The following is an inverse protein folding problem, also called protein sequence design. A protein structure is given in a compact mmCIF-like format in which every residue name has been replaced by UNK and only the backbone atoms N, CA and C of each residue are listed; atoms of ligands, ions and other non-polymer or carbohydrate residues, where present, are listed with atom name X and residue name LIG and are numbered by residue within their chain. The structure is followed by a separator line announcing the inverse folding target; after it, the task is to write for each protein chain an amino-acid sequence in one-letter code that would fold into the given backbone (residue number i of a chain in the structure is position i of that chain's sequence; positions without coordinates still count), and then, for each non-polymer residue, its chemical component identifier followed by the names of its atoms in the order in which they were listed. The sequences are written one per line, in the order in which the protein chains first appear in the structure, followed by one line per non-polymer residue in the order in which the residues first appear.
data_IF_074398182014
#
_entry.id   IF_074398182014
#
_cell.length_a   1.000
_cell.length_b   1.000
_cell.length_c   1.000
_cell.angle_alpha   90.00
_cell.angle_beta   90.00
_cell.angle_gamma   90.00
#
_symmetry.space_group_name_H-M   'P 1'
#
loop_
_entity.id
_entity.type
_entity.pdbx_description
1 polymer ?
#
# COMPACT_ATOMS: atom_id res chain seq x y z
N UNK A 1 29.00 24.48 -24.50
CA UNK A 1 27.99 23.17 -23.65
C UNK A 1 27.22 23.03 -24.49
N UNK A 2 26.79 21.79 -24.74
CA UNK A 2 26.29 21.70 -26.50
C UNK A 2 25.09 20.57 -26.21
N UNK A 3 24.69 21.74 -27.46
CA UNK A 3 22.88 21.43 -28.00
C UNK A 3 22.75 20.09 -28.07
N UNK A 4 23.84 18.88 -28.32
CA UNK A 4 23.73 17.55 -28.57
C UNK A 4 23.75 17.00 -26.95
N UNK A 5 23.73 17.11 -26.20
CA UNK A 5 24.06 16.97 -24.69
C UNK A 5 22.10 16.69 -24.07
N UNK A 6 21.81 17.39 -24.58
CA UNK A 6 20.24 17.97 -24.16
C UNK A 6 18.87 16.76 -24.70
N UNK A 7 19.89 16.58 -26.26
CA UNK A 7 18.83 15.74 -27.23
C UNK A 7 19.21 14.26 -26.61
N UNK A 8 20.49 13.84 -26.26
CA UNK A 8 20.55 12.35 -25.56
C UNK A 8 19.60 11.98 -24.31
N UNK A 9 19.37 13.17 -23.74
CA UNK A 9 18.87 12.76 -22.31
C UNK A 9 16.76 12.61 -22.82
N UNK A 10 16.26 13.35 -23.89
CA UNK A 10 15.19 13.52 -24.65
C UNK A 10 14.61 12.20 -25.23
N UNK A 11 15.80 11.49 -25.31
CA UNK A 11 15.41 10.07 -26.38
C UNK A 11 14.96 8.71 -25.63
N UNK A 12 14.86 8.64 -24.08
CA UNK A 12 14.81 7.76 -23.63
C UNK A 12 13.09 7.87 -23.19
N UNK A 13 12.28 8.31 -24.04
CA UNK A 13 10.91 8.06 -24.04
C UNK A 13 10.53 6.52 -25.17
N UNK A 14 10.21 5.70 -24.04
CA UNK A 14 9.59 4.62 -24.45
C UNK A 14 9.03 3.54 -23.34
N UNK A 15 7.50 4.25 -22.72
CA UNK A 15 6.46 3.08 -23.12
C UNK A 15 6.36 2.07 -22.07
N UNK A 16 5.58 2.04 -21.58
CA UNK A 16 4.06 0.90 -20.98
C UNK A 16 4.60 0.21 -20.20
N UNK A 17 3.68 -0.07 -19.22
CA UNK A 17 3.13 -1.37 -18.72
C UNK A 17 2.81 -1.31 -17.42
N UNK A 18 2.04 -1.26 -16.88
CA UNK A 18 1.37 -1.32 -15.58
C UNK A 18 1.45 -2.58 -14.53
N UNK A 19 1.54 -1.90 -13.04
CA UNK A 19 1.13 -3.08 -11.87
C UNK A 19 1.48 -2.29 -11.01
N UNK A 20 0.60 -3.23 -9.89
CA UNK A 20 0.09 -2.46 -8.85
C UNK A 20 0.36 -2.58 -7.63
N UNK A 21 0.88 -3.31 -7.55
CA UNK A 21 2.27 -3.49 -5.96
C UNK A 21 3.58 -3.02 -6.12
N UNK A 22 3.62 -2.25 -5.50
CA UNK A 22 5.25 -1.65 -5.36
C UNK A 22 6.11 -2.20 -6.68
N UNK A 23 6.07 -3.81 -5.95
CA UNK A 23 7.23 -4.65 -6.66
C UNK A 23 6.85 -4.80 -8.23
N UNK A 24 5.67 -5.28 -8.47
CA UNK A 24 5.42 -5.56 -9.49
C UNK A 24 4.99 -4.40 -10.63
N UNK A 25 4.44 -2.72 -10.12
CA UNK A 25 5.07 -1.54 -10.88
C UNK A 25 6.79 -1.33 -11.41
N UNK A 26 7.14 -1.61 -10.37
CA UNK A 26 8.20 -1.28 -10.63
C UNK A 26 9.33 -2.22 -11.55
N UNK A 27 8.95 -3.83 -11.24
CA UNK A 27 9.30 -4.72 -12.44
C UNK A 27 9.11 -4.23 -14.12
N UNK A 28 8.01 -3.96 -13.98
CA UNK A 28 7.33 -2.98 -15.18
C UNK A 28 7.93 -1.93 -15.61
N UNK A 29 8.08 -1.10 -14.74
CA UNK A 29 8.49 0.58 -15.21
C UNK A 29 7.76 1.46 -14.88
N UNK A 30 6.20 0.87 -14.06
CA UNK A 30 5.11 1.09 -14.20
C UNK A 30 4.58 2.28 -13.08
N UNK A 31 3.50 3.05 -13.14
CA UNK A 31 3.09 4.45 -12.11
C UNK A 31 1.98 3.88 -11.57
N UNK A 32 2.01 3.34 -10.07
CA UNK A 32 0.34 3.12 -9.83
C UNK A 32 -0.80 3.40 -10.62
N UNK A 33 -0.87 4.70 -11.02
CA UNK A 33 -1.80 5.07 -11.95
C UNK A 33 -2.32 4.40 -13.03
N UNK A 34 -1.11 3.30 -13.56
CA UNK A 34 -1.78 2.63 -14.61
C UNK A 34 -2.47 1.51 -14.68
N UNK A 35 -2.33 0.97 -13.01
CA UNK A 35 -3.01 -0.29 -13.27
C UNK A 35 -4.27 -0.13 -11.68
N UNK A 36 -4.47 1.08 -11.47
CA UNK A 36 -4.97 1.23 -11.01
C UNK A 36 -6.52 2.58 -10.89
N UNK A 37 -7.46 2.74 -10.79
CA UNK A 37 -8.56 3.32 -10.49
C UNK A 37 -8.05 4.82 -10.41
N UNK A 38 -8.29 4.32 -8.82
CA UNK A 38 -7.20 5.27 -7.54
C UNK A 38 -5.61 5.35 -8.07
N UNK A 39 -5.18 6.99 -7.78
CA UNK A 39 -4.07 7.12 -8.64
C UNK A 39 -3.22 6.87 -8.07
N UNK A 40 -3.21 6.74 -6.73
CA UNK A 40 -1.89 6.51 -5.56
C UNK A 40 -1.87 4.73 -5.14
N UNK A 41 -2.45 4.18 -6.36
CA UNK A 41 -2.80 2.93 -5.85
C UNK A 41 -3.95 1.98 -5.00
N UNK A 42 -3.92 0.92 -4.93
CA UNK A 42 -4.74 0.24 -3.75
C UNK A 42 -6.43 0.05 -4.38
N UNK A 43 -7.07 -0.76 -4.00
CA UNK A 43 -8.57 -0.86 -4.46
C UNK A 43 -8.80 -1.06 -5.79
N UNK A 44 -9.86 -1.27 -6.34
CA UNK A 44 -9.77 -1.53 -7.89
C UNK A 44 -8.98 -1.18 -9.09
N UNK A 45 -8.51 -2.41 -9.85
CA UNK A 45 -7.68 -1.81 -10.86
C UNK A 45 -8.22 -1.21 -12.22
N UNK A 46 -7.67 -0.99 -12.73
CA UNK A 46 -7.89 -0.20 -14.27
C UNK A 46 -7.93 -1.58 -15.06
N UNK A 47 -8.68 -1.44 -16.85
CA UNK A 47 -8.70 -2.44 -17.63
C UNK A 47 -7.40 -3.22 -17.73
N UNK A 48 -6.00 -2.09 -17.56
CA UNK A 48 -4.82 -2.51 -18.11
C UNK A 48 -4.35 -3.43 -16.73
N UNK A 49 -4.38 -2.66 -15.35
CA UNK A 49 -4.52 -3.55 -14.34
C UNK A 49 -4.88 -4.71 -13.73
N UNK A 50 -6.53 -4.94 -14.92
CA UNK A 50 -7.25 -6.16 -14.11
C UNK A 50 -6.46 -6.98 -15.90
N UNK A 51 -5.94 -6.46 -16.77
CA UNK A 51 -5.47 -8.08 -17.86
C UNK A 51 -4.29 -8.08 -17.41
N UNK A 52 -3.06 -7.23 -17.06
CA UNK A 52 -2.32 -7.75 -16.01
C UNK A 52 -2.46 -9.02 -14.94
N UNK A 53 -3.11 -8.68 -14.15
CA UNK A 53 -3.64 -9.76 -13.35
C UNK A 53 -4.11 -10.75 -13.40
N UNK A 54 -4.60 -11.30 -15.00
CA UNK A 54 -5.30 -12.04 -14.96
C UNK A 54 -4.54 -12.92 -16.43
N UNK A 55 -3.76 -12.15 -16.99
CA UNK A 55 -2.22 -13.10 -17.87
C UNK A 55 -1.40 -12.97 -17.74
N UNK A 56 -0.91 -12.11 -16.99
CA UNK A 56 0.89 -12.22 -16.69
C UNK A 56 1.10 -12.87 -15.42
N UNK A 57 0.35 -12.39 -14.54
CA UNK A 57 0.92 -12.83 -13.15
C UNK A 57 0.19 -14.33 -12.80
N UNK A 58 -0.40 -15.35 -13.57
CA UNK A 58 -1.03 -16.51 -13.25
C UNK A 58 0.05 -17.58 -14.01
N UNK A 59 -0.06 -18.68 -12.68
CA UNK A 59 0.71 -19.72 -13.82
C UNK A 59 -0.40 -20.49 -14.98
N UNK A 60 -1.51 -20.46 -14.85
CA UNK A 60 -2.67 -20.51 -15.71
C UNK A 60 -3.29 -19.26 -16.01
N UNK A 61 -4.05 -19.15 -17.57
CA UNK A 61 -4.52 -18.52 -17.69
C UNK A 61 -5.99 -18.85 -18.12
N UNK A 62 -6.84 -17.69 -17.89
CA UNK A 62 -8.24 -18.19 -18.81
C UNK A 62 -8.80 -18.54 -19.99
N UNK A 63 -7.36 -18.20 -21.24
CA UNK A 63 -6.97 -18.77 -22.31
C UNK A 63 -6.87 -20.30 -22.11
N UNK A 64 -6.36 -20.29 -21.59
CA UNK A 64 -5.73 -21.84 -21.59
C UNK A 64 -7.03 -22.74 -20.89
N UNK A 65 -7.53 -22.28 -20.38
CA UNK A 65 -8.60 -23.16 -19.71
C UNK A 65 -9.83 -23.03 -20.71
N UNK A 66 -10.55 -23.97 -21.41
CA UNK A 66 -11.59 -24.19 -22.31
C UNK A 66 -13.12 -23.59 -22.07
N UNK A 67 -13.29 -23.86 -20.65
CA UNK A 67 -14.34 -23.70 -19.78
C UNK A 67 -14.98 -22.40 -19.25
N UNK A 68 -13.63 -21.51 -19.24
CA UNK A 68 -14.00 -19.83 -18.29
C UNK A 68 -14.24 -19.47 -19.66
N UNK A 69 -15.40 -18.51 -19.56
CA UNK A 69 -15.42 -17.73 -20.55
C UNK A 69 -14.54 -16.40 -20.17
N UNK A 70 -14.70 -15.26 -21.24
CA UNK A 70 -13.07 -13.88 -20.90
C UNK A 70 -14.65 -13.11 -20.22
N UNK A 71 -14.12 -12.29 -19.36
CA UNK A 71 -15.10 -11.96 -17.99
C UNK A 71 -14.35 -10.62 -18.01
N UNK A 72 -15.36 -9.71 -18.03
CA UNK A 72 -14.60 -7.96 -17.61
C UNK A 72 -15.45 -7.88 -16.48
N UNK A 73 -14.68 -7.26 -15.68
CA UNK A 73 -15.06 -6.36 -14.63
C UNK A 73 -15.99 -4.73 -15.57
N UNK A 74 -15.53 -4.82 -16.07
CA UNK A 74 -17.07 -3.48 -17.21
C UNK A 74 -18.40 -3.81 -17.34
N UNK A 75 -18.97 -3.30 -16.61
CA UNK A 75 -20.45 -3.45 -16.92
C UNK A 75 -21.00 -3.34 -18.30
N UNK A 76 -20.66 -1.87 -18.55
CA UNK A 76 -20.86 -1.09 -19.45
C UNK A 76 -19.50 0.14 -19.38
N UNK A 77 -19.84 1.20 -20.84
CA UNK A 77 -18.77 2.54 -20.75
C UNK A 77 -19.10 2.98 -19.38
N UNK A 78 -19.53 3.29 -18.52
CA UNK A 78 -19.91 3.68 -17.05
C UNK A 78 -19.57 2.86 -15.87
N UNK A 79 -19.90 2.12 -15.94
CA UNK A 79 -19.90 1.38 -14.79
C UNK A 79 -18.41 0.29 -14.82
N UNK A 80 -17.81 0.30 -13.63
CA UNK A 80 -16.75 -0.83 -13.37
C UNK A 80 -17.08 -1.58 -12.35
N UNK A 81 -17.14 -2.77 -11.79
CA UNK A 81 -17.10 -3.44 -10.73
C UNK A 81 -16.24 -3.81 -10.80
N UNK A 82 -15.28 -3.76 -9.25
CA UNK A 82 -14.64 -4.96 -8.49
C UNK A 82 -14.97 -5.47 -7.29
N UNK A 83 -13.82 -6.71 -7.03
CA UNK A 83 -14.15 -7.37 -5.70
C UNK A 83 -12.97 -8.18 -5.56
N UNK A 84 -12.64 -7.77 -3.99
CA UNK A 84 -11.32 -8.72 -3.05
C UNK A 84 -11.39 -9.05 -2.14
N UNK A 85 -11.90 -10.46 -2.20
CA UNK A 85 -12.00 -11.14 -0.99
C UNK A 85 -10.73 -12.22 -0.91
N UNK A 86 -10.55 -12.15 0.60
CA UNK A 86 -9.83 -12.76 1.43
C UNK A 86 -9.88 -13.70 2.60
N UNK A 87 -9.58 -14.92 2.60
CA UNK A 87 -9.83 -15.78 3.64
C UNK A 87 -8.24 -16.09 3.85
N UNK A 88 -8.43 -15.87 5.73
CA UNK A 88 -7.02 -16.15 6.17
C UNK A 88 -7.09 -17.77 7.09
N UNK A 89 -6.20 -18.26 6.73
CA UNK A 89 -5.60 -19.69 7.93
C UNK A 89 -4.79 -18.87 8.37
N UNK A 90 -5.07 -19.06 9.79
CA UNK A 90 -3.97 -18.14 10.96
C UNK A 90 -3.83 -19.50 12.02
N UNK A 91 -2.54 -19.53 12.09
CA UNK A 91 -2.21 -20.19 13.13
C UNK A 91 -0.77 -19.99 14.26
N UNK A 92 -1.23 -19.75 15.67
CA UNK A 92 -0.23 -19.38 16.38
C UNK A 92 0.26 -19.64 17.64
N UNK A 93 1.93 -19.99 17.53
CA UNK A 93 2.83 -20.79 18.26
C UNK A 93 2.17 -20.38 20.12
N UNK A 94 2.25 -19.93 20.27
CA UNK A 94 2.11 -19.16 21.56
C UNK A 94 1.01 -19.96 22.86
N UNK A 95 0.16 -20.51 22.02
CA UNK A 95 -1.24 -21.25 22.43
C UNK A 95 -1.81 -21.84 21.60
N UNK A 96 -1.00 -22.87 20.47
CA UNK A 96 -1.28 -23.81 19.91
C UNK A 96 -2.61 -23.60 18.85
N UNK A 97 -3.06 -22.46 18.47
CA UNK A 97 -4.45 -22.12 18.15
C UNK A 97 -4.55 -21.67 16.94
N UNK A 98 -5.51 -22.19 16.09
CA UNK A 98 -5.71 -21.83 14.55
C UNK A 98 -7.19 -21.77 14.64
N UNK A 99 -7.40 -20.73 13.31
CA UNK A 99 -8.32 -20.09 12.72
C UNK A 99 -8.89 -19.69 10.84
N UNK A 100 -9.76 -20.49 10.88
CA UNK A 100 -10.36 -19.71 9.28
C UNK A 100 -10.83 -18.12 9.94
N UNK A 101 -10.62 -17.18 9.82
CA UNK A 101 -11.08 -15.91 9.15
C UNK A 101 -11.28 -15.08 7.84
N UNK A 102 -12.40 -14.40 7.71
CA UNK A 102 -12.64 -13.58 7.12
C UNK A 102 -12.00 -12.47 7.24
N UNK A 103 -10.38 -12.31 6.22
CA UNK A 103 -9.56 -10.95 6.59
C UNK A 103 -9.84 -9.47 5.74
N UNK A 104 -10.49 -10.13 5.10
CA UNK A 104 -10.83 -9.13 3.74
C UNK A 104 -12.15 -8.94 2.84
N UNK A 105 -13.02 -8.29 2.42
CA UNK A 105 -14.07 -8.37 1.54
C UNK A 105 -14.50 -7.01 1.12
N UNK A 106 -14.00 -6.99 0.36
CA UNK A 106 -14.10 -5.45 -0.36
C UNK A 106 -15.12 -5.49 -1.84
N UNK A 107 -15.77 -4.48 -1.68
CA UNK A 107 -16.77 -4.25 -3.29
C UNK A 107 -16.14 -2.75 -4.07
N UNK A 108 -16.10 -2.87 -4.82
CA UNK A 108 -15.36 -1.64 -6.24
C UNK A 108 -16.75 -1.35 -6.97
N UNK A 109 -16.69 -0.06 -6.87
CA UNK A 109 -17.49 0.37 -7.90
C UNK A 109 -16.64 1.80 -8.40
N UNK A 110 -16.58 1.69 -9.83
CA UNK A 110 -16.37 2.78 -10.70
C UNK A 110 -17.20 3.40 -11.50
N UNK A 111 -17.86 4.54 -11.21
CA UNK A 111 -18.38 5.52 -12.06
C UNK A 111 -17.71 6.71 -12.79
N UNK A 112 -17.95 6.14 -14.05
CA UNK A 112 -17.04 6.78 -15.32
C UNK A 112 -17.82 7.72 -15.61
N UNK A 113 -17.70 9.12 -15.29
CA UNK A 113 -19.04 10.30 -16.14
C UNK A 113 -18.55 10.40 -16.95
N UNK A 114 -17.05 10.67 -17.87
CA UNK A 114 -16.72 11.14 -18.70
C UNK A 114 -14.74 10.75 -18.80
N UNK A 115 -13.91 11.11 -19.91
CA UNK A 115 -12.61 10.84 -19.86
C UNK A 115 -12.06 11.50 -18.61
N UNK A 116 -12.63 12.66 -18.15
CA UNK A 116 -11.66 13.26 -16.78
C UNK A 116 -12.22 13.04 -15.58
N UNK A 117 -13.75 12.48 -15.18
CA UNK A 117 -14.43 12.82 -14.39
C UNK A 117 -14.89 11.85 -13.29
N UNK A 118 -14.72 11.07 -12.61
CA UNK A 118 -14.87 9.61 -12.23
C UNK A 118 -15.56 9.39 -10.45
N UNK A 119 -16.88 9.08 -10.33
CA UNK A 119 -16.93 8.98 -8.53
C UNK A 119 -16.37 7.47 -8.56
N UNK A 120 -15.59 7.16 -7.66
CA UNK A 120 -14.90 5.76 -6.81
C UNK A 120 -15.58 5.50 -5.87
N UNK A 121 -15.92 4.22 -5.44
CA UNK A 121 -16.43 3.86 -4.12
C UNK A 121 -15.81 2.40 -3.80
N UNK A 122 -15.40 1.99 -2.69
CA UNK A 122 -15.06 1.17 -1.99
C UNK A 122 -15.40 0.80 -0.69
N UNK A 123 -15.79 -0.37 -0.59
CA UNK A 123 -16.58 -0.88 0.63
C UNK A 123 -16.49 -1.82 1.20
N UNK A 124 -15.91 -2.50 2.61
CA UNK A 124 -15.11 -3.31 2.89
C UNK A 124 -16.39 -3.71 4.00
N UNK A 125 -16.31 -4.92 4.09
CA UNK A 125 -17.45 -5.79 4.92
C UNK A 125 -16.98 -5.35 6.25
N UNK A 126 -15.91 -5.34 7.02
CA UNK A 126 -15.56 -5.34 7.84
C UNK A 126 -14.80 -3.94 8.69
N UNK A 127 -14.13 -3.28 7.78
CA UNK A 127 -13.70 -2.28 7.26
C UNK A 127 -13.33 -1.30 6.27
N UNK A 128 -13.04 -0.31 6.50
CA UNK A 128 -12.70 0.71 5.05
C UNK A 128 -13.95 0.91 4.71
N UNK A 129 -13.78 2.16 4.50
CA UNK A 129 -15.24 2.88 3.26
C UNK A 129 -14.33 4.44 2.25
N UNK A 130 -13.64 3.80 1.18
CA UNK A 130 -13.83 4.84 0.29
C UNK A 130 -14.34 5.48 -0.41
N UNK A 131 -14.52 6.48 -0.29
CA UNK A 131 -15.32 7.15 -1.60
C UNK A 131 -15.29 9.10 -1.59
N UNK A 132 -14.56 8.71 -3.25
CA UNK A 132 -14.34 10.10 -3.69
C UNK A 132 -14.83 10.49 -5.10
N UNK A 133 -14.94 11.60 -5.08
CA UNK A 133 -14.97 12.35 -6.57
C UNK A 133 -13.32 12.29 -7.49
N UNK A 134 -12.94 11.85 -8.65
CA UNK A 134 -11.44 11.98 -9.02
C UNK A 134 -11.91 13.39 -10.34
N UNK A 135 -11.04 14.33 -10.51
CA UNK A 135 -11.00 14.77 -11.59
C UNK A 135 -9.55 15.43 -12.59
N UNK A 136 -9.54 14.35 -13.43
CA UNK A 136 -8.17 14.60 -14.25
C UNK A 136 -7.87 16.03 -14.74
N UNK A 137 -7.78 16.97 -14.65
CA UNK A 137 -8.05 18.16 -14.78
C UNK A 137 -6.87 19.03 -15.40
N UNK A 138 -5.87 18.70 -14.00
CA UNK A 138 -4.65 19.72 -13.99
C UNK A 138 -3.58 19.20 -15.20
N UNK A 139 -2.64 20.07 -15.55
CA UNK A 139 -1.30 19.96 -16.27
C UNK A 139 -0.54 18.48 -15.35
N UNK A 140 0.39 18.03 -16.25
CA UNK A 140 1.41 16.73 -16.49
C UNK A 140 0.51 16.13 -15.66
N UNK A 141 -0.21 14.98 -16.93
CA UNK A 141 -1.49 13.51 -15.98
C UNK A 141 -1.98 13.93 -14.50
N UNK A 142 -1.75 15.18 -14.36
CA UNK A 142 -2.67 15.60 -12.70
C UNK A 142 -3.61 15.50 -12.60
N UNK A 143 -4.16 15.28 -11.68
CA UNK A 143 -5.78 15.33 -10.79
C UNK A 143 -5.99 16.07 -9.58
N UNK A 144 -6.70 15.92 -9.24
CA UNK A 144 -7.63 16.51 -8.42
C UNK A 144 -8.65 15.33 -7.30
N UNK A 145 -8.15 14.72 -6.37
CA UNK A 145 -9.26 13.78 -5.64
C UNK A 145 -9.76 14.67 -4.54
N UNK A 146 -11.48 14.14 -4.14
CA UNK A 146 -12.04 14.86 -3.26
C UNK A 146 -13.05 13.98 -2.44
N UNK A 147 -12.73 13.57 -1.00
CA UNK A 147 -13.62 12.41 -0.78
C UNK A 147 -12.73 12.06 0.57
N UNK A 148 -13.80 10.94 1.18
CA UNK A 148 -13.05 10.06 2.26
C UNK A 148 -12.12 8.66 1.09
N UNK A 149 -10.90 8.80 1.87
CA UNK A 149 -10.02 7.77 1.41
C UNK A 149 -8.72 7.69 1.90
N UNK A 150 -7.64 6.83 1.78
CA UNK A 150 -6.18 6.76 2.83
C UNK A 150 -5.35 7.40 2.08
N UNK A 151 -4.86 8.24 2.85
CA UNK A 151 -3.93 9.41 2.54
C UNK A 151 -2.35 8.92 1.86
N UNK A 152 -2.29 9.34 0.67
CA UNK A 152 -1.21 8.76 0.01
C UNK A 152 0.14 9.33 0.76
N UNK A 153 0.72 7.76 1.58
CA UNK A 153 2.27 7.91 2.42
C UNK A 153 2.55 6.34 2.07
N UNK A 154 4.25 6.72 1.92
CA UNK A 154 4.74 5.64 1.53
C UNK A 154 4.76 4.46 0.65
N UNK A 155 5.10 3.18 0.97
CA UNK A 155 4.63 2.59 0.16
C UNK A 155 3.29 2.00 0.24
N UNK A 156 2.28 1.28 -0.88
CA UNK A 156 1.24 0.86 -0.92
C UNK A 156 1.33 -0.62 -0.95
N UNK A 157 1.18 -1.17 0.66
CA UNK A 157 1.46 -2.33 0.70
C UNK A 157 -0.21 -3.22 1.44
N UNK A 158 -0.50 -3.90 0.14
CA UNK A 158 -1.72 -5.09 0.30
C UNK A 158 -1.67 -5.50 1.83
N UNK A 159 -1.02 -5.88 2.45
CA UNK A 159 -0.95 -6.64 3.85
C UNK A 159 -0.98 -5.92 4.98
N UNK A 160 -2.22 -6.14 5.83
CA UNK A 160 -2.47 -5.32 6.50
C UNK A 160 -1.95 -5.10 7.95
N UNK A 161 -1.09 -6.41 7.79
CA UNK A 161 -0.47 -6.93 9.41
C UNK A 161 1.38 -6.51 9.17
N UNK A 162 1.76 -5.91 8.02
CA UNK A 162 2.81 -4.90 8.15
C UNK A 162 2.70 -4.00 9.08
N UNK A 163 4.02 -3.59 9.54
CA UNK A 163 3.97 -2.42 10.76
C UNK A 163 4.01 -1.21 10.39
N UNK A 164 4.49 -0.88 8.89
CA UNK A 164 4.58 0.38 8.08
C UNK A 164 3.05 0.21 7.74
N UNK A 165 1.96 -0.70 8.00
CA UNK A 165 0.32 -0.16 7.43
C UNK A 165 -0.21 0.27 9.12
N UNK A 166 -0.75 -1.14 9.24
CA UNK A 166 -1.58 -1.58 10.65
C UNK A 166 -1.03 -2.15 11.75
N UNK A 167 -0.29 -2.79 11.92
CA UNK A 167 0.67 -3.55 12.61
C UNK A 167 -0.22 -4.38 13.53
N UNK A 168 -1.45 -5.01 12.72
CA UNK A 168 -2.14 -6.41 13.26
C UNK A 168 -2.15 -7.25 13.71
N UNK A 169 -2.56 -7.65 14.70
CA UNK A 169 -1.53 -8.93 15.95
C UNK A 169 -0.38 -8.66 16.39
N UNK A 170 0.07 -7.38 16.58
CA UNK A 170 1.30 -7.11 17.32
C UNK A 170 0.98 -6.66 18.91
N UNK A 171 1.53 -7.28 19.62
CA UNK A 171 0.85 -7.42 21.47
C UNK A 171 1.71 -5.87 21.56
N UNK A 172 1.29 -4.13 21.01
CA UNK A 172 2.22 -3.35 21.41
C UNK A 172 1.38 -2.53 22.25
N UNK A 173 2.49 -2.52 23.37
CA UNK A 173 1.88 -1.42 24.63
C UNK A 173 1.68 -0.05 24.39
N UNK A 174 0.42 0.55 24.58
CA UNK A 174 0.72 1.45 23.65
C UNK A 174 0.58 3.10 25.05
N UNK A 175 0.90 2.67 26.28
CA UNK A 175 1.71 3.32 27.06
C UNK A 175 3.03 3.80 26.87
N UNK A 176 4.03 3.07 26.01
CA UNK A 176 5.34 3.01 25.93
C UNK A 176 5.33 3.49 24.01
N UNK A 177 4.28 3.51 23.13
CA UNK A 177 4.19 3.46 22.20
C UNK A 177 4.12 4.44 21.86
N UNK A 178 5.14 4.93 20.75
CA UNK A 178 4.54 6.71 20.00
C UNK A 178 3.56 6.37 19.37
N UNK A 179 3.04 5.41 18.15
CA UNK A 179 2.06 4.90 17.28
C UNK A 179 1.86 3.67 17.75
N UNK A 180 0.53 3.54 18.65
CA UNK A 180 0.17 1.56 18.99
C UNK A 180 -0.96 1.28 17.44
N UNK A 181 -0.79 0.38 17.13
CA UNK A 181 -0.88 -0.47 15.84
C UNK A 181 0.20 -0.32 14.44
N UNK A 182 1.30 0.25 14.89
CA UNK A 182 1.74 0.94 13.47
C UNK A 182 1.52 1.82 12.79
N UNK A 183 2.09 1.98 11.51
CA UNK A 183 1.99 3.37 11.09
C UNK A 183 0.86 3.43 10.50
N UNK A 184 -0.02 3.24 10.34
CA UNK A 184 -1.51 3.08 10.09
C UNK A 184 -2.09 4.09 8.91
N UNK A 185 -1.15 3.46 7.60
CA UNK A 185 -1.85 4.05 6.61
C UNK A 185 -2.62 2.82 5.31
N UNK A 186 -3.05 2.07 6.37
CA UNK A 186 -3.50 0.93 5.72
C UNK A 186 -5.15 1.17 5.94
N UNK A 187 -5.88 -0.31 5.48
CA UNK A 187 -7.23 -0.09 5.60
C UNK A 187 -8.01 0.78 7.14
N UNK A 188 -8.92 1.16 6.83
CA UNK A 188 -9.38 1.73 8.37
C UNK A 188 -8.81 3.19 8.95
N UNK A 189 -7.76 3.39 8.09
CA UNK A 189 -7.17 4.85 8.18
C UNK A 189 -7.68 5.93 6.82
N UNK A 190 -8.63 5.84 6.48
CA UNK A 190 -9.04 6.65 5.59
C UNK A 190 -9.86 8.04 6.77
N UNK A 191 -9.17 8.66 5.76
CA UNK A 191 -9.78 10.41 5.96
C UNK A 191 -10.35 11.15 4.78
N UNK A 192 -10.97 11.98 5.53
CA UNK A 192 -11.59 12.98 4.64
C UNK A 192 -10.93 14.36 3.99
N UNK A 193 -10.79 14.69 2.92
CA UNK A 193 -9.83 15.53 2.09
C UNK A 193 -10.17 15.79 1.13
N UNK A 194 -8.46 16.59 0.66
CA UNK A 194 -8.28 16.60 -0.88
C UNK A 194 -6.95 16.71 -0.87
N UNK A 195 -6.57 16.29 -2.33
CA UNK A 195 -5.43 15.56 -2.48
C UNK A 195 -5.62 15.83 -4.04
N UNK A 196 -3.84 16.66 -4.25
CA UNK A 196 -3.74 17.11 -5.82
C UNK A 196 -2.35 16.08 -6.10
N UNK A 197 -2.50 15.51 -6.92
CA UNK A 197 -1.80 14.42 -7.62
C UNK A 197 -0.91 14.96 -9.26
N UNK A 198 0.26 15.42 -9.23
CA UNK A 198 0.89 15.32 -10.47
C UNK A 198 2.09 14.12 -11.22
N UNK A 199 2.32 14.10 -12.22
CA UNK A 199 2.93 12.71 -12.91
C UNK A 199 4.08 13.43 -14.00
N UNK A 200 4.69 14.19 -14.12
CA UNK A 200 5.68 14.58 -15.12
C UNK A 200 6.91 13.43 -15.27
N UNK A 201 7.01 12.80 -16.51
CA UNK A 201 7.98 12.07 -16.63
C UNK A 201 8.12 10.83 -16.01
N UNK A 202 9.27 10.81 -15.05
CA UNK A 202 9.46 9.66 -14.49
C UNK A 202 9.44 9.93 -12.69
N UNK A 203 8.53 11.57 -12.66
CA UNK A 203 8.05 11.64 -11.22
C UNK A 203 6.47 11.78 -11.19
N UNK A 204 6.35 11.57 -10.06
CA UNK A 204 5.17 11.55 -8.91
C UNK A 204 5.27 12.40 -8.08
N UNK A 205 4.14 13.15 -7.79
CA UNK A 205 4.11 13.94 -6.66
C UNK A 205 2.91 14.59 -5.92
N UNK A 206 2.28 14.02 -4.67
CA UNK A 206 0.75 14.10 -4.19
C UNK A 206 0.97 14.99 -3.14
N UNK A 207 0.39 15.80 -2.90
CA UNK A 207 0.11 16.79 -1.50
C UNK A 207 -1.59 16.64 -1.31
N UNK A 208 -1.81 15.94 -0.07
CA UNK A 208 -2.98 16.13 0.49
C UNK A 208 -3.11 16.83 1.49
N UNK A 209 -4.63 17.52 1.74
CA UNK A 209 -5.01 17.88 3.13
C UNK A 209 -6.24 17.42 3.81
N UNK A 210 -6.13 16.87 4.85
CA UNK A 210 -7.09 16.09 5.67
C UNK A 210 -7.44 16.33 6.89
N UNK A 211 -8.48 16.14 7.23
CA UNK A 211 -9.20 16.40 8.69
C UNK A 211 -8.35 16.12 9.73
N UNK A 212 -7.23 15.34 10.07
CA UNK A 212 -6.14 14.86 10.57
C UNK A 212 -6.80 13.77 11.59
N UNK A 213 -7.96 13.21 11.58
CA UNK A 213 -8.84 12.22 12.38
C UNK A 213 -8.57 10.97 11.84
N UNK A 214 -8.19 9.72 12.13
CA UNK A 214 -8.43 8.55 11.21
C UNK A 214 -9.85 8.73 11.63
N UNK A 215 -10.76 8.02 10.33
CA UNK A 215 -12.08 7.53 10.07
C UNK A 215 -13.14 8.62 10.23
N UNK A 216 -13.98 8.88 9.55
CA UNK A 216 -15.54 8.90 10.23
C UNK A 216 -15.46 10.28 8.93
N UNK A 217 -16.68 9.40 8.28
CA UNK A 217 -17.21 10.30 6.88
C UNK A 217 -18.23 11.31 7.63
N UNK A 218 -18.42 11.86 9.01
CA UNK A 218 -18.97 12.53 9.89
C UNK A 218 -17.82 13.64 10.19
N UNK A 219 -17.11 14.34 9.83
CA UNK A 219 -16.29 15.26 10.46
C UNK A 219 -16.76 16.50 10.76
N UNK A 220 -18.06 16.62 11.79
CA UNK A 220 -18.10 17.56 12.23
C UNK A 220 -17.74 18.00 13.48
N UNK A 221 -16.64 17.26 14.16
CA UNK A 221 -15.70 16.93 15.29
C UNK A 221 -14.34 17.55 14.59
N UNK A 222 -14.41 17.88 13.29
CA UNK A 222 -12.70 17.96 12.64
C UNK A 222 -12.01 19.22 13.58
N UNK A 223 -10.55 18.89 13.35
CA UNK A 223 -9.73 19.52 14.26
C UNK A 223 -9.35 21.21 13.58
N UNK A 224 -9.83 22.05 14.21
CA UNK A 224 -9.20 23.27 13.90
C UNK A 224 -8.19 23.38 12.79
N UNK A 225 -6.98 22.51 13.32
CA UNK A 225 -5.86 22.54 12.66
C UNK A 225 -5.78 21.24 11.42
N UNK A 226 -5.58 21.08 10.08
CA UNK A 226 -5.84 20.13 9.11
C UNK A 226 -4.17 19.07 9.14
N UNK A 227 -4.53 17.67 8.37
CA UNK A 227 -3.37 17.02 8.76
C UNK A 227 -3.03 17.37 7.20
N UNK A 228 -1.79 17.76 6.87
CA UNK A 228 -1.11 17.77 5.51
C UNK A 228 -0.22 15.85 5.19
N UNK A 229 -0.19 16.11 3.81
CA UNK A 229 0.44 14.84 3.55
C UNK A 229 1.03 15.30 1.93
N UNK A 230 2.36 15.10 1.76
CA UNK A 230 3.26 14.96 1.00
C UNK A 230 3.89 13.67 1.13
N UNK A 231 3.72 13.07 -0.45
CA UNK A 231 4.75 12.34 -1.23
C UNK A 231 5.05 12.39 -2.46
N UNK A 232 6.01 12.09 -2.55
CA UNK A 232 7.23 12.35 -4.07
C UNK A 232 7.31 11.00 -4.38
N UNK A 233 8.06 10.76 -5.66
CA UNK A 233 8.64 9.22 -5.67
C UNK A 233 8.94 9.45 -6.99
N UNK A 234 10.38 9.03 -7.76
CA UNK A 234 10.53 9.07 -8.75
C UNK A 234 10.66 7.46 -9.30
N UNK A 235 10.05 7.13 -10.24
CA UNK A 235 10.40 5.79 -11.21
C UNK A 235 10.92 5.95 -12.42
N UNK A 236 12.03 5.22 -12.09
CA UNK A 236 13.07 4.97 -13.37
C UNK A 236 13.32 3.36 -13.74
N UNK A 237 13.15 3.52 -15.04
CA UNK A 237 13.31 2.09 -16.25
C UNK A 237 14.45 2.70 -17.04
N UNK A 238 15.17 1.63 -16.99
CA UNK A 238 16.49 1.01 -17.46
C UNK A 238 16.17 -0.62 -17.85
N UNK A 239 17.23 -0.88 -18.79
CA UNK A 239 17.04 -2.11 -19.60
C UNK A 239 17.61 -3.29 -18.99
N UNK A 240 18.41 -2.78 -17.39
CA UNK A 240 18.65 -3.98 -16.54
C UNK A 240 17.96 -3.86 -15.20
N UNK A 241 17.91 -2.54 -14.75
CA UNK A 241 17.39 -2.18 -13.43
C UNK A 241 16.49 -0.80 -13.33
N UNK A 242 15.39 -1.68 -12.91
CA UNK A 242 14.02 -0.65 -12.66
C UNK A 242 13.96 -0.43 -11.30
N UNK A 243 13.59 1.26 -10.91
CA UNK A 243 13.70 1.23 -9.21
C UNK A 243 12.82 2.39 -9.37
N UNK A 244 12.47 2.88 -8.05
CA UNK A 244 11.22 3.37 -7.78
C UNK A 244 11.93 4.09 -6.01
N UNK A 245 12.21 5.30 -5.91
CA UNK A 245 12.59 5.85 -4.74
C UNK A 245 11.65 7.24 -4.76
N UNK A 246 11.36 7.13 -3.39
CA UNK A 246 10.54 8.22 -2.99
C UNK A 246 10.50 8.65 -1.67
N UNK A 247 10.00 9.66 -1.02
CA UNK A 247 9.60 9.74 0.17
C UNK A 247 8.77 10.30 0.92
N UNK A 248 8.16 10.41 2.02
CA UNK A 248 6.94 10.75 2.07
C UNK A 248 7.01 11.87 4.13
N UNK A 249 6.01 12.77 3.58
CA UNK A 249 5.87 13.54 5.05
C UNK A 249 4.43 13.78 5.68
N UNK A 250 4.27 13.11 6.87
CA UNK A 250 2.62 13.52 7.67
C UNK A 250 2.66 14.38 8.48
N UNK A 251 2.12 15.68 8.53
CA UNK A 251 2.38 16.25 9.94
C UNK A 251 0.47 16.67 9.97
N UNK A 252 0.50 16.28 11.29
CA UNK A 252 -1.08 16.44 12.01
C UNK A 252 -0.63 17.47 13.70
N UNK A 253 -1.00 18.55 13.31
CA UNK A 253 -1.38 19.29 14.59
C UNK A 253 -2.36 18.86 15.48
N UNK A 254 -2.01 18.61 16.41
CA UNK A 254 -3.50 17.96 17.43
C UNK A 254 -4.04 19.33 18.00
N UNK A 255 -5.09 19.36 17.92
CA UNK A 255 -5.84 20.32 17.88
C UNK A 255 -6.36 19.86 19.61
N UNK A 256 -6.42 21.64 20.59
CA UNK A 256 -6.94 20.96 21.73
C UNK A 256 -6.17 20.30 22.83
N UNK A 257 -4.73 19.42 22.50
CA UNK A 257 -3.63 19.11 23.19
C UNK A 257 -2.45 19.80 23.12
N UNK A 258 -1.31 19.72 23.60
CA UNK A 258 -0.48 19.74 23.62
C UNK A 258 0.31 18.74 22.75
N UNK A 259 0.82 18.84 21.53
CA UNK A 259 1.86 17.48 20.95
C UNK A 259 0.80 17.65 19.28
N UNK A 260 1.86 17.00 18.49
CA UNK A 260 1.21 16.63 17.34
C UNK A 260 1.84 15.42 16.46
N UNK A 261 1.49 15.06 15.69
CA UNK A 261 1.76 13.46 14.99
C UNK A 261 2.56 14.52 13.91
N UNK A 262 4.00 13.80 13.72
CA UNK A 262 4.53 14.02 12.56
C UNK A 262 5.43 12.72 12.19
N UNK A 263 5.48 12.32 10.74
CA UNK A 263 5.96 11.22 10.26
C UNK A 263 7.05 11.47 9.49
N UNK A 264 7.81 11.11 8.97
CA UNK A 264 8.96 11.12 7.91
C UNK A 264 9.19 10.01 7.44
N UNK A 265 9.14 9.57 6.36
CA UNK A 265 9.59 8.20 5.63
C UNK A 265 10.19 8.16 4.35
N UNK A 266 10.86 7.12 4.13
CA UNK A 266 11.55 7.24 2.79
C UNK A 266 11.75 5.65 2.49
N UNK A 267 11.56 6.09 1.16
CA UNK A 267 11.45 4.22 1.00
C UNK A 267 11.58 4.00 -0.26
N UNK A 268 11.95 3.00 -0.81
CA UNK A 268 12.30 2.59 -2.41
C UNK A 268 11.73 1.05 -2.72
N UNK A 269 12.35 1.02 -4.14
CA UNK A 269 11.97 -0.32 -4.73
C UNK A 269 12.93 -0.64 -5.53
N UNK A 270 13.68 -1.49 -6.10
CA UNK A 270 14.67 -1.84 -7.20
C UNK A 270 14.41 -3.24 -7.46
N UNK A 271 14.14 -3.23 -9.05
CA UNK A 271 13.66 -4.74 -9.60
C UNK A 271 14.98 -4.74 -10.58
N UNK A 272 15.78 -6.20 -10.31
CA UNK A 272 17.01 -6.63 -11.17
C UNK A 272 16.13 -7.56 -12.51
N UNK A 273 16.34 -7.49 -13.78
CA UNK A 273 16.13 -8.08 -14.53
C UNK A 273 14.48 -8.97 -14.79
N UNK A 274 13.74 -7.64 -13.97
CA UNK A 274 12.39 -8.14 -13.54
C UNK A 274 11.70 -9.26 -12.51
N UNK A 275 12.95 -10.36 -12.55
CA UNK A 275 12.90 -11.59 -11.49
C UNK A 275 13.38 -11.46 -10.10
N UNK A 276 13.96 -10.76 -9.59
CA UNK A 276 14.68 -9.74 -8.27
C UNK A 276 14.16 -8.77 -8.09
N UNK A 277 13.68 -8.81 -7.08
CA UNK A 277 12.48 -7.45 -6.31
C UNK A 277 13.70 -7.00 -4.93
N UNK A 278 14.55 -6.16 -4.62
CA UNK A 278 13.70 -5.41 -3.49
C UNK A 278 13.43 -4.73 -2.83
N UNK A 279 12.75 -4.28 -2.03
CA UNK A 279 11.78 -3.04 -1.53
C UNK A 279 11.83 -2.85 0.15
N UNK A 280 11.57 -1.73 0.77
CA UNK A 280 11.69 -1.49 1.78
C UNK A 280 11.12 -0.02 1.88
N UNK A 281 11.20 0.48 3.20
CA UNK A 281 10.60 1.80 3.68
C UNK A 281 11.33 1.81 5.28
N UNK A 282 11.70 3.30 5.42
CA UNK A 282 12.26 3.25 6.69
C UNK A 282 10.91 4.45 7.15
N UNK A 283 10.19 4.41 7.92
CA UNK A 283 9.86 5.72 9.20
C UNK A 283 10.27 5.94 10.11
N UNK A 284 10.57 7.65 10.84
CA UNK A 284 10.28 8.32 12.07
C UNK A 284 9.54 9.30 12.16
N UNK A 285 8.69 8.69 13.34
CA UNK A 285 7.97 9.10 14.13
C UNK A 285 7.89 9.44 15.58
N UNK A 286 6.70 10.72 15.42
CA UNK A 286 6.75 11.65 16.40
C UNK A 286 5.26 11.79 16.95
N UNK A 287 4.79 11.53 17.87
CA UNK A 287 3.17 11.66 18.60
C UNK A 287 3.13 11.60 19.94
N UNK A 288 2.08 12.59 20.22
CA UNK A 288 1.78 12.85 22.01
C UNK A 288 1.47 11.58 22.44
N UNK A 289 1.68 11.04 23.43
CA UNK A 289 1.24 10.08 24.30
C UNK A 289 -0.07 10.33 25.17
N UNK A 290 -0.72 10.40 25.08
CA UNK A 290 -1.70 11.00 26.42
C UNK A 290 -1.71 10.41 28.11
N UNK A 291 -1.23 8.73 27.92
CA UNK A 291 -0.77 8.07 28.75
C UNK A 291 0.70 8.97 29.69
N UNK A 292 1.80 8.86 29.00
CA UNK A 292 3.11 9.37 29.45
C UNK A 292 3.00 11.23 29.66
N UNK A 293 2.02 11.72 28.69
CA UNK A 293 1.87 13.02 28.89
C UNK A 293 2.93 13.64 28.21
N UNK A 294 3.38 13.08 27.27
CA UNK A 294 4.70 13.72 26.51
C UNK A 294 4.66 13.32 25.16
N UNK A 295 5.38 13.81 24.12
CA UNK A 295 5.79 13.53 22.82
C UNK A 295 6.41 12.29 23.15
N UNK A 296 6.44 11.47 22.13
CA UNK A 296 7.09 10.07 22.11
C UNK A 296 7.70 10.02 20.66
N UNK A 297 9.00 9.21 20.49
CA UNK A 297 9.27 8.98 19.44
C UNK A 297 9.80 7.78 18.59
N UNK A 298 9.39 6.75 17.78
CA UNK A 298 9.69 5.78 17.10
C UNK A 298 10.14 5.59 16.21
N UNK A 299 10.50 4.68 15.27
CA UNK A 299 10.93 4.24 14.44
C UNK A 299 10.36 2.83 13.84
N UNK A 300 10.26 2.79 12.22
CA UNK A 300 9.34 1.49 11.76
C UNK A 300 10.69 1.19 10.62
N UNK A 301 11.34 -0.06 10.76
CA UNK A 301 11.91 -0.43 9.16
C UNK A 301 11.22 -1.13 8.94
N UNK A 302 10.74 -1.58 7.45
CA UNK A 302 10.25 -2.70 6.26
C UNK A 302 11.49 -2.87 5.36
N UNK A 303 11.54 -4.41 4.91
CA UNK A 303 12.78 -5.01 3.88
C UNK A 303 11.91 -6.11 3.42
N UNK A 304 11.77 -6.53 2.43
CA UNK A 304 11.44 -7.32 1.83
C UNK A 304 11.99 -8.05 -0.07
N UNK A 305 12.57 -8.97 0.12
CA UNK A 305 13.26 -9.54 -1.04
C UNK A 305 12.29 -10.41 -1.75
N UNK A 306 11.94 -10.54 -3.04
CA UNK A 306 11.26 -11.13 -3.75
C UNK A 306 11.79 -11.40 -4.88
N UNK A 307 11.48 -13.03 -5.38
CA UNK A 307 12.53 -13.52 -6.50
C UNK A 307 11.00 -14.78 -7.08
N UNK A 308 11.17 -13.81 -8.62
CA UNK A 308 9.77 -14.80 -9.10
C UNK A 308 10.54 -15.79 -9.76
N UNK A 309 10.78 -16.56 -9.48
CA UNK A 309 10.88 -18.19 -9.35
C UNK A 309 10.29 -18.70 -11.02
N UNK A 310 8.87 -18.53 -10.84
CA UNK A 310 8.51 -19.11 -12.52
C UNK A 310 7.16 -17.79 -12.75
N UNK A 311 6.73 -18.16 -13.46
CA UNK A 311 5.32 -17.72 -13.75
C UNK A 311 4.55 -17.74 -12.46
N UNK A 312 3.31 -16.83 -12.02
CA UNK A 312 2.81 -17.04 -10.73
C UNK A 312 3.32 -17.87 -9.67
N UNK A 313 4.74 -17.70 -9.25
CA UNK A 313 5.48 -18.19 -7.74
C UNK A 313 6.38 -16.68 -7.64
N UNK A 314 5.94 -16.42 -6.72
CA UNK A 314 7.33 -15.43 -6.54
C UNK A 314 7.36 -15.27 -4.83
N UNK A 315 8.56 -15.93 -4.46
CA UNK A 315 9.74 -16.16 -3.37
C UNK A 315 9.35 -15.04 -2.90
N UNK A 316 9.13 -15.09 -1.49
CA UNK A 316 9.67 -13.68 -0.40
C UNK A 316 9.97 -14.13 1.00
N UNK A 317 10.55 -13.24 0.86
CA UNK A 317 11.83 -13.00 2.34
C UNK A 317 11.65 -11.54 2.91
N UNK A 318 11.22 -11.38 3.97
CA UNK A 318 10.47 -10.04 4.40
C UNK A 318 11.51 -10.18 6.61
N UNK A 319 11.99 -8.59 6.33
CA UNK A 319 12.23 -8.45 7.53
C UNK A 319 11.39 -6.79 7.67
N UNK A 320 11.23 -7.00 9.12
CA UNK A 320 10.09 -5.45 9.86
C UNK A 320 11.08 -5.15 11.43
N UNK A 321 10.94 -4.06 11.34
CA UNK A 321 11.37 -3.77 12.98
C UNK A 321 10.48 -2.56 13.60
N UNK A 322 10.13 -3.02 14.84
CA UNK A 322 9.77 -1.28 15.34
C UNK A 322 9.87 -1.30 16.75
N UNK A 323 10.69 0.21 16.73
CA UNK A 323 11.23 0.64 18.24
C UNK A 323 9.63 1.58 18.53
N UNK A 324 9.19 1.00 19.37
CA UNK A 324 8.03 2.45 19.50
C UNK A 324 8.43 3.32 20.06
N UNK A 325 9.19 3.41 21.32
CA UNK A 325 10.00 4.84 21.89
C UNK A 325 11.21 4.48 22.07
N UNK A 326 12.01 5.35 20.97
CA UNK A 326 13.83 5.27 21.11
C UNK A 326 14.54 6.08 22.12
N UNK A 327 13.78 6.66 23.38
CA UNK A 327 13.92 6.68 24.61
C UNK A 327 14.06 5.49 25.16
N UNK A 328 13.47 4.53 25.18
CA UNK A 328 13.49 3.37 26.12
C UNK A 328 14.34 2.31 25.51
N UNK A 329 15.38 1.45 25.73
CA UNK A 329 15.67 0.57 25.47
C UNK A 329 14.55 -1.19 25.51
N UNK A 330 13.51 -1.19 25.78
CA UNK A 330 12.43 -2.41 25.73
C UNK A 330 11.41 -1.97 25.05
N UNK A 331 10.69 -2.74 24.93
CA UNK A 331 9.32 -2.54 23.80
C UNK A 331 9.86 -2.43 22.42
N UNK A 332 10.89 -2.78 21.39
CA UNK A 332 11.38 -2.96 20.37
C UNK A 332 10.41 -4.63 19.69
N UNK A 333 10.17 -4.56 18.68
CA UNK A 333 9.74 -5.86 17.96
C UNK A 333 9.93 -5.84 16.53
N UNK A 334 11.17 -7.27 16.06
CA UNK A 334 10.98 -7.45 15.06
C UNK A 334 10.61 -8.73 14.54
N UNK A 335 10.47 -8.88 13.19
CA UNK A 335 9.56 -10.15 12.74
C UNK A 335 9.90 -10.43 11.22
N UNK A 336 10.69 -11.84 10.90
CA UNK A 336 11.34 -12.24 9.58
C UNK A 336 9.75 -13.01 9.45
N UNK A 337 9.75 -12.81 7.96
CA UNK A 337 8.77 -13.53 7.05
C UNK A 337 9.40 -14.26 6.19
N UNK A 338 9.41 -15.47 5.78
CA UNK A 338 9.60 -16.61 4.56
C UNK A 338 8.23 -17.24 4.11
N UNK A 339 8.30 -16.82 2.83
CA UNK A 339 6.93 -17.31 1.92
C UNK A 339 7.11 -17.29 0.58
N UNK A 340 5.64 -17.40 0.25
CA UNK A 340 5.56 -17.44 -1.16
C UNK A 340 4.13 -16.70 -1.46
N UNK A 341 4.17 -16.09 -3.10
CA UNK A 341 2.65 -15.47 -3.49
C UNK A 341 2.87 -16.50 -4.43
N UNK A 342 1.41 -17.11 -4.75
CA UNK A 342 1.28 -18.35 -5.62
C UNK A 342 0.05 -17.77 -6.30
N UNK A 343 -0.07 -17.69 -7.46
CA UNK A 343 -0.85 -17.06 -8.23
C UNK A 343 -1.16 -18.58 -9.62
N UNK A 344 -2.29 -19.59 -9.08
CA UNK A 344 -2.28 -20.64 -9.79
C UNK A 344 -2.99 -20.65 -10.97
N UNK A 345 -4.08 -19.60 -10.86
CA UNK A 345 -4.91 -18.92 -12.38
C UNK A 345 -5.48 -17.61 -11.95
N UNK A 346 -6.01 -17.69 -12.74
CA UNK A 346 -6.54 -16.16 -13.25
C UNK A 346 -7.60 -15.66 -11.65
N UNK A 347 -7.62 -14.34 -11.33
CA UNK A 347 -8.20 -14.16 -9.93
C UNK A 347 -8.20 -14.81 -8.96
N UNK A 348 -6.90 -15.71 -9.04
CA UNK A 348 -6.28 -16.10 -7.18
C UNK A 348 -5.16 -16.56 -7.11
N UNK A 349 -5.29 -15.80 -5.66
CA UNK A 349 -3.94 -16.12 -5.55
C UNK A 349 -3.84 -16.90 -4.06
N UNK A 350 -2.40 -17.63 -3.65
CA UNK A 350 -2.53 -18.64 -2.75
C UNK A 350 -1.43 -17.89 -1.85
N UNK A 351 -1.45 -17.24 -0.70
CA UNK A 351 0.16 -16.75 0.37
C UNK A 351 0.36 -17.50 1.37
N UNK A 352 1.18 -18.58 1.29
CA UNK A 352 1.48 -19.36 3.09
C UNK A 352 2.78 -18.24 3.02
N UNK A 353 2.93 -17.76 4.38
CA UNK A 353 3.78 -17.37 5.41
C UNK A 353 4.21 -17.77 6.41
N UNK A 354 5.42 -17.80 6.87
CA UNK A 354 5.61 -18.43 7.83
C UNK A 354 6.70 -16.90 8.58
N UNK A 355 6.11 -16.62 9.71
CA UNK A 355 6.85 -15.36 10.67
C UNK A 355 6.95 -15.77 12.01
N UNK A 356 8.49 -15.33 11.72
CA UNK A 356 9.16 -15.55 13.03
C UNK A 356 8.96 -14.07 13.99
N UNK A 357 8.39 -14.33 15.14
CA UNK A 357 8.40 -12.82 15.74
C UNK A 357 9.19 -12.77 16.69
N UNK A 358 9.91 -11.43 17.49
CA UNK A 358 10.73 -11.06 18.33
C UNK A 358 10.49 -10.07 18.99
N UNK A 359 10.26 -9.92 20.60
CA UNK A 359 9.94 -9.01 21.44
C UNK A 359 11.04 -8.85 22.15
N UNK A 360 11.36 -7.57 22.82
CA UNK A 360 12.02 -7.27 23.76
C UNK A 360 11.10 -6.69 24.70
N UNK A 361 11.64 -6.02 25.80
CA UNK A 361 12.29 -7.43 26.66
C UNK A 361 12.28 -8.94 27.02
N UNK A 362 10.96 -9.24 26.90
CA UNK A 362 10.28 -10.96 26.71
C UNK A 362 9.79 -11.32 25.62
N UNK A 363 10.12 -12.43 25.08
CA UNK A 363 10.10 -13.23 23.93
C UNK A 363 8.91 -14.11 24.38
N UNK A 364 8.09 -13.78 23.53
CA UNK A 364 6.49 -13.90 23.67
C UNK A 364 6.18 -15.77 23.02
N UNK A 365 7.55 -16.23 22.17
CA UNK A 365 7.15 -17.53 21.53
C UNK A 365 6.09 -17.55 20.31
N UNK A 366 5.57 -16.67 19.94
CA UNK A 366 3.84 -15.99 19.10
C UNK A 366 4.33 -16.48 17.27
N UNK A 367 5.41 -17.01 17.36
CA UNK A 367 5.76 -17.35 15.86
C UNK A 367 4.41 -17.56 15.49
N UNK A 368 4.18 -17.56 13.81
CA UNK A 368 2.71 -17.55 13.02
C UNK A 368 2.90 -17.81 11.83
N UNK A 369 1.77 -18.92 11.68
CA UNK A 369 1.87 -19.59 10.32
C UNK A 369 0.60 -18.59 9.07
N UNK A 370 0.81 -18.10 8.20
CA UNK A 370 -0.47 -17.37 7.53
C UNK A 370 -0.50 -17.97 6.42
N UNK A 371 -1.99 -18.49 6.04
CA UNK A 371 -1.97 -19.06 5.05
C UNK A 371 -3.47 -18.05 3.93
N UNK A 372 -3.22 -17.10 3.34
CA UNK A 372 -3.87 -16.29 2.72
C UNK A 372 -4.99 -17.32 1.18
N UNK A 373 -6.14 -17.06 0.93
CA UNK A 373 -6.34 -17.56 -0.13
C UNK A 373 -7.35 -16.35 -0.34
N UNK A 374 -6.74 -15.60 -1.33
CA UNK A 374 -7.34 -14.48 -2.11
C UNK A 374 -8.15 -14.41 -3.48
N UNK A 375 -8.92 -14.16 -3.30
CA UNK A 375 -10.46 -13.70 -5.14
C UNK A 375 -10.13 -12.58 -5.22
N UNK A 376 -9.72 -12.15 -6.52
CA UNK A 376 -9.86 -10.82 -6.64
C UNK A 376 -10.50 -10.73 -8.70
N UNK A 377 -11.07 -9.23 -8.91
CA UNK A 377 -11.81 -9.05 -9.85
C UNK A 377 -11.43 -7.36 -10.45
#
# INVERSE_FOLDING_TARGET
MNRMMLFLILSIVVISGADALPKFATRQGAKCQSCHINPTGKGMRSTFGSTYGREELTMTTYKETTDIEEYSPMLNDFFTVGMDYRTLFYYREQNSTSSFFQMQGDLYLDLRLNKKFRIYFDKGLYSGFEVFGLAKVLPLEGYIKLGNFIPSYGLKMDDHNLLIRSGAFFPINPAIASYPGGLGFGQGAEDTGLELGFSPAFLTINVGVFNGKKGGLAGTGGTKNKAIVVRADANVQTDLVNFNVGGSVYNQPNAGSPGKTQIFGGFGVISLNNNLTLQGEYDYLTTYNSVLNKEVTGSILYGELNYLLTSGVDLKLGYEFYDPNLDRKDGSISRFTVGAEIFPLTGVEVRPLYRINQEKPTELNNNELHIMFHFYL
#
